data_IF_868661989080
#
_entry.id   IF_868661989080
#
_cell.length_a   1.000
_cell.length_b   1.000
_cell.length_c   1.000
_cell.angle_alpha   90.00
_cell.angle_beta   90.00
_cell.angle_gamma   90.00
#
_symmetry.space_group_name_H-M   'P 1'
#
loop_
_entity.id
_entity.type
_entity.pdbx_description
1 polymer ?
#
# COMPACT_ATOMS: atom_id res chain seq x y z
N UNK A 1 -15.79 4.23 -9.46
CA UNK A 1 -15.09 3.53 -8.19
C UNK A 1 -16.39 4.16 -7.46
N UNK A 2 -16.74 3.91 -6.58
CA UNK A 2 -17.48 4.34 -5.30
C UNK A 2 -16.45 5.51 -4.60
N UNK A 3 -16.73 6.15 -3.82
CA UNK A 3 -16.02 7.00 -3.50
C UNK A 3 -15.49 6.44 -2.02
N UNK A 4 -14.53 6.67 -1.50
CA UNK A 4 -14.03 6.14 -0.36
C UNK A 4 -14.58 6.95 1.40
N UNK A 5 -15.39 6.22 1.43
CA UNK A 5 -15.73 7.02 3.09
C UNK A 5 -13.89 7.53 3.82
N UNK A 6 -14.46 8.41 4.68
CA UNK A 6 -13.06 9.01 5.80
C UNK A 6 -13.28 7.89 6.69
N UNK A 7 -14.07 6.89 6.95
CA UNK A 7 -13.48 5.72 7.75
C UNK A 7 -13.09 4.71 7.20
N UNK A 8 -13.74 4.50 6.09
CA UNK A 8 -13.11 3.31 5.23
C UNK A 8 -11.21 3.82 4.75
N UNK A 9 -10.92 4.87 4.59
CA UNK A 9 -9.84 5.47 4.35
C UNK A 9 -8.92 5.57 5.73
N UNK A 10 -9.37 5.68 6.78
CA UNK A 10 -8.58 5.55 7.86
C UNK A 10 -8.45 3.81 8.39
N UNK A 11 -9.57 2.83 8.15
CA UNK A 11 -9.06 1.57 8.00
C UNK A 11 -8.05 1.22 6.97
N UNK A 12 -8.22 1.70 5.91
CA UNK A 12 -6.67 1.28 5.30
C UNK A 12 -5.54 2.01 5.19
N UNK A 13 -5.38 2.84 5.80
CA UNK A 13 -3.79 3.59 6.02
C UNK A 13 -3.97 2.76 7.48
N UNK A 14 -4.43 2.10 8.29
CA UNK A 14 -4.08 1.50 9.95
C UNK A 14 -3.56 -0.04 9.33
N UNK A 15 -4.57 -0.10 8.04
CA UNK A 15 -3.96 -2.11 8.04
C UNK A 15 -3.00 -1.68 7.10
N UNK A 16 -2.65 -1.07 5.94
CA UNK A 16 -1.09 -0.51 5.18
C UNK A 16 -0.07 -0.75 6.55
N UNK A 17 0.05 0.62 7.20
CA UNK A 17 1.04 0.54 7.99
C UNK A 17 1.28 -0.65 9.20
N UNK A 18 0.07 -1.27 9.62
CA UNK A 18 0.10 -2.09 10.48
C UNK A 18 1.05 -3.23 9.90
N UNK A 19 0.89 -3.52 8.30
CA UNK A 19 1.11 -4.45 7.64
C UNK A 19 2.50 -4.35 7.52
N UNK A 20 3.43 -3.11 7.45
CA UNK A 20 4.34 -2.39 7.29
C UNK A 20 5.24 -2.87 8.13
N UNK A 21 4.91 -3.02 9.57
CA UNK A 21 5.36 -2.69 10.51
C UNK A 21 5.36 -4.33 11.18
N UNK A 22 4.82 -4.90 10.96
CA UNK A 22 4.98 -6.67 11.25
C UNK A 22 5.69 -7.07 10.03
N UNK A 23 5.40 -7.16 8.77
CA UNK A 23 6.60 -7.68 7.72
C UNK A 23 7.39 -7.23 7.64
N UNK A 24 7.83 -5.65 7.62
CA UNK A 24 8.98 -5.28 7.07
C UNK A 24 9.75 -4.63 8.19
N UNK A 25 8.90 -4.72 9.39
CA UNK A 25 9.89 -4.23 11.08
C UNK A 25 9.53 -2.21 10.71
N UNK A 26 8.79 -1.92 9.66
CA UNK A 26 9.16 -0.12 9.62
C UNK A 26 8.78 0.61 11.22
N UNK A 27 9.21 1.42 11.46
CA UNK A 27 9.05 1.89 12.81
C UNK A 27 7.55 2.50 12.65
N UNK A 28 7.02 3.04 14.01
CA UNK A 28 5.22 3.25 14.54
C UNK A 28 5.77 4.44 13.36
N UNK A 29 6.36 5.35 13.74
CA UNK A 29 6.80 6.60 13.12
C UNK A 29 6.55 6.91 11.70
N UNK A 30 7.23 6.19 10.76
CA UNK A 30 7.46 6.25 9.82
C UNK A 30 5.96 6.02 8.84
N UNK A 31 4.76 6.59 9.06
CA UNK A 31 3.82 6.54 8.32
C UNK A 31 3.48 7.68 7.64
N UNK A 32 3.78 8.07 6.41
CA UNK A 32 3.52 8.63 5.23
C UNK A 32 2.88 8.22 4.05
N UNK A 33 1.46 8.83 3.87
CA UNK A 33 0.44 8.46 3.01
C UNK A 33 -0.24 9.52 1.86
N UNK A 34 -0.33 9.23 0.88
CA UNK A 34 -1.19 9.96 0.52
C UNK A 34 -2.61 9.16 -0.46
N UNK A 35 -3.70 9.84 -0.01
CA UNK A 35 -4.58 9.17 -1.07
C UNK A 35 -5.02 9.97 -1.97
N UNK A 36 -5.23 8.68 -3.32
CA UNK A 36 -5.53 9.92 -4.35
C UNK A 36 -6.83 9.15 -4.75
N UNK A 37 -7.82 9.98 -5.80
CA UNK A 37 -9.03 9.48 -5.91
C UNK A 37 -9.17 10.22 -6.76
N UNK A 38 -9.59 9.33 -8.18
CA UNK A 38 -9.69 9.61 -9.77
C UNK A 38 -11.40 9.12 -9.90
N UNK A 39 -11.87 9.59 -11.13
CA UNK A 39 -13.12 9.42 -11.49
C UNK A 39 -12.96 8.18 -12.38
N UNK A 40 -14.09 8.08 -12.19
CA UNK A 40 -14.58 6.51 -12.44
C UNK A 40 -13.69 6.00 -14.02
N UNK A 41 -13.83 6.86 -15.10
CA UNK A 41 -13.82 6.84 -16.40
C UNK A 41 -12.03 7.00 -16.13
N UNK A 42 -11.33 7.61 -15.46
CA UNK A 42 -10.12 7.70 -15.39
C UNK A 42 -9.16 6.29 -14.94
N UNK A 43 -10.19 5.57 -14.18
CA UNK A 43 -9.59 3.68 -13.80
C UNK A 43 -9.91 2.74 -14.59
N UNK A 44 -8.66 2.28 -15.24
CA UNK A 44 -9.15 1.28 -16.50
C UNK A 44 -7.99 -0.02 -15.82
N UNK A 45 -9.10 -1.02 -15.79
CA UNK A 45 -8.56 -2.26 -15.80
C UNK A 45 -9.09 -3.30 -16.05
N UNK A 46 -8.88 -4.49 -16.65
CA UNK A 46 -9.65 -5.35 -17.35
C UNK A 46 -10.30 -6.03 -16.11
N UNK A 47 -11.25 -7.33 -16.58
CA UNK A 47 -12.50 -7.72 -15.91
C UNK A 47 -11.41 -8.34 -14.91
N UNK A 48 -10.76 -9.40 -15.41
CA UNK A 48 -10.14 -10.19 -14.91
C UNK A 48 -8.26 -10.58 -15.19
N UNK A 49 -8.01 -11.05 -14.47
CA UNK A 49 -6.14 -10.80 -15.09
C UNK A 49 -5.70 -12.19 -13.67
N UNK A 50 -4.65 -12.78 -14.11
CA UNK A 50 -4.00 -13.38 -13.18
C UNK A 50 -4.74 -14.25 -12.41
N UNK A 51 -5.91 -14.86 -12.44
CA UNK A 51 -6.62 -15.54 -11.35
C UNK A 51 -7.72 -14.11 -10.68
N UNK A 52 -7.75 -12.96 -10.69
CA UNK A 52 -8.33 -12.01 -9.95
C UNK A 52 -9.74 -11.89 -11.12
N UNK A 53 -10.58 -11.67 -10.51
CA UNK A 53 -12.03 -10.62 -10.95
C UNK A 53 -12.05 -9.68 -10.31
N UNK A 54 -11.85 -8.55 -10.62
CA UNK A 54 -11.92 -7.07 -10.51
C UNK A 54 -13.01 -6.18 -11.08
N UNK A 55 -13.60 -4.95 -9.58
CA UNK A 55 -14.74 -4.66 -9.80
C UNK A 55 -14.57 -3.01 -9.40
N UNK A 56 -13.75 -2.88 -8.64
CA UNK A 56 -13.67 -1.52 -7.77
C UNK A 56 -11.77 -1.58 -7.23
N UNK A 57 -11.14 -2.05 -7.95
CA UNK A 57 -9.61 -1.94 -7.78
C UNK A 57 -8.98 -0.57 -7.10
N UNK A 58 -8.63 -0.77 -6.02
CA UNK A 58 -7.83 -0.01 -5.10
C UNK A 58 -5.77 -0.28 -5.61
N UNK A 59 -5.72 0.67 -6.11
CA UNK A 59 -3.91 0.30 -6.79
C UNK A 59 -3.00 0.97 -5.12
N UNK A 60 -2.41 0.10 -4.32
CA UNK A 60 -1.09 0.55 -3.44
C UNK A 60 0.26 0.40 -3.75
N UNK A 61 0.42 1.81 -4.03
CA UNK A 61 2.13 1.80 -4.04
C UNK A 61 2.74 2.10 -3.15
N UNK A 62 3.72 1.58 -3.03
CA UNK A 62 4.66 1.79 -1.35
C UNK A 62 6.11 2.16 -2.31
N UNK A 63 6.63 2.69 -2.11
CA UNK A 63 7.80 3.37 -2.19
C UNK A 63 8.87 3.04 -0.79
N UNK A 64 9.80 2.09 -1.15
CA UNK A 64 10.58 1.85 0.26
C UNK A 64 12.19 1.82 -0.02
N UNK A 65 12.98 1.36 0.99
CA UNK A 65 14.24 1.40 0.74
C UNK A 65 14.56 -0.25 0.60
N UNK A 66 15.25 -0.46 -0.45
CA UNK A 66 15.03 -1.94 -0.63
C UNK A 66 15.85 -3.01 0.35
N UNK A 67 15.77 -4.45 0.07
CA UNK A 67 16.79 -4.97 1.33
C UNK A 67 15.49 -6.24 2.23
N UNK A 68 14.30 -6.12 1.38
CA UNK A 68 13.29 -7.08 1.87
C UNK A 68 13.48 -8.37 1.14
N UNK A 69 13.27 -9.25 2.10
CA UNK A 69 12.78 -10.79 1.37
C UNK A 69 11.93 -10.93 0.38
N UNK A 70 11.44 -11.83 -0.72
CA UNK A 70 10.75 -12.40 -0.48
C UNK A 70 9.59 -12.81 0.16
N UNK A 71 9.71 -13.38 1.47
CA UNK A 71 8.89 -13.94 2.38
C UNK A 71 8.57 -12.69 2.89
N UNK A 72 9.29 -11.59 2.88
CA UNK A 72 8.91 -10.14 3.71
C UNK A 72 7.52 -9.91 2.56
N UNK A 73 7.93 -9.78 1.54
CA UNK A 73 7.00 -9.04 0.59
C UNK A 73 5.75 -10.09 0.21
N UNK A 74 5.17 -11.36 0.16
CA UNK A 74 4.68 -11.96 0.01
C UNK A 74 3.63 -11.79 1.81
N UNK A 75 4.17 -11.14 2.50
CA UNK A 75 3.21 -11.49 4.05
C UNK A 75 2.87 -10.08 4.15
N UNK A 76 3.87 -9.09 3.52
CA UNK A 76 2.85 -7.85 3.04
C UNK A 76 1.65 -7.63 2.73
N UNK A 77 1.42 -8.68 1.26
CA UNK A 77 0.47 -8.57 0.61
C UNK A 77 -0.78 -9.39 1.12
N UNK A 78 -0.32 -10.60 1.58
CA UNK A 78 -1.02 -10.89 2.41
C UNK A 78 -1.72 -10.59 3.49
N UNK A 79 -1.31 -9.77 4.56
CA UNK A 79 -1.58 -9.22 5.50
C UNK A 79 -2.15 -7.80 4.94
N UNK A 80 -1.97 -7.19 4.09
CA UNK A 80 -2.65 -6.08 3.33
C UNK A 80 -4.04 -6.41 3.06
N UNK A 81 -4.13 -7.54 2.13
CA UNK A 81 -5.39 -7.68 1.90
C UNK A 81 -6.38 -8.22 3.02
N UNK A 82 -5.90 -9.33 3.66
CA UNK A 82 -6.39 -9.81 4.56
C UNK A 82 -6.79 -8.51 5.54
N UNK A 83 -6.69 -7.08 6.08
CA UNK A 83 -6.71 -6.60 7.33
C UNK A 83 -7.67 -5.27 6.27
N UNK A 84 -7.46 -5.37 4.94
CA UNK A 84 -8.03 -4.15 4.30
C UNK A 84 -9.95 -4.91 4.25
N UNK A 85 -9.75 -6.31 3.69
CA UNK A 85 -10.75 -7.05 3.25
C UNK A 85 -11.80 -7.24 4.75
N UNK A 86 -10.83 -7.64 5.68
CA UNK A 86 -11.88 -7.53 6.82
C UNK A 86 -12.68 -6.24 7.48
N UNK A 87 -11.62 -5.37 7.22
CA UNK A 87 -12.48 -3.99 7.81
C UNK A 87 -13.34 -2.70 6.59
N UNK A 88 -13.35 -4.01 5.40
CA UNK A 88 -13.96 -2.63 4.75
C UNK A 88 -14.54 -3.66 3.87
N UNK A 89 -15.24 -3.27 2.84
CA UNK A 89 -16.38 -4.34 1.92
C UNK A 89 -15.32 -4.16 0.10
N UNK A 90 -13.76 -3.81 0.26
CA UNK A 90 -13.24 -3.86 -0.57
C UNK A 90 -13.20 -5.71 -0.74
N UNK A 91 -13.05 -6.23 -1.83
CA UNK A 91 -12.71 -7.64 -1.53
C UNK A 91 -11.20 -7.73 -2.18
N UNK A 92 -10.38 -8.61 -1.59
CA UNK A 92 -9.30 -9.22 -1.90
C UNK A 92 -8.52 -9.13 -3.69
N UNK A 93 -9.25 -10.05 -4.25
CA UNK A 93 -8.93 -9.27 -5.38
C UNK A 93 -8.98 -7.57 -6.42
N UNK A 94 -9.63 -6.87 -5.54
CA UNK A 94 -9.74 -5.69 -5.89
C UNK A 94 -8.05 -4.89 -5.11
N UNK A 95 -7.29 -5.34 -4.67
CA UNK A 95 -6.13 -5.12 -3.58
C UNK A 95 -5.03 -5.25 -4.92
N UNK A 96 -4.71 -4.05 -5.56
CA UNK A 96 -3.25 -4.44 -5.87
C UNK A 96 -2.14 -3.38 -5.22
N UNK A 97 -1.14 -4.04 -4.94
CA UNK A 97 -0.30 -3.84 -4.80
C UNK A 97 1.21 -4.04 -5.14
N UNK A 98 1.76 -2.62 -5.65
CA UNK A 98 2.95 -2.48 -5.90
C UNK A 98 4.40 -2.35 -5.16
N UNK A 99 5.24 -2.25 -4.88
CA UNK A 99 6.39 -2.41 -4.51
C UNK A 99 7.46 -1.64 -5.13
N UNK A 100 7.80 -0.29 -4.95
CA UNK A 100 9.38 0.34 -5.52
C UNK A 100 10.15 0.42 -4.56
N UNK A 101 11.48 -0.50 -4.74
CA UNK A 101 12.52 -0.24 -3.56
C UNK A 101 13.46 0.91 -4.54
N UNK A 102 14.20 1.80 -3.83
CA UNK A 102 15.17 2.72 -3.93
C UNK A 102 15.75 2.20 -2.92
N UNK A 103 17.31 3.02 -3.39
CA UNK A 103 18.50 2.89 -2.24
C UNK A 103 18.17 3.78 -1.11
N UNK A 104 18.94 3.19 0.01
CA UNK A 104 18.76 4.90 1.08
C UNK A 104 19.33 6.08 0.79
N UNK A 105 20.17 6.22 -0.14
CA UNK A 105 21.18 7.58 -0.62
C UNK A 105 19.75 8.42 -1.01
N UNK A 106 18.58 7.75 -1.46
CA UNK A 106 17.90 8.49 -2.18
C UNK A 106 16.62 9.34 -1.40
N UNK A 107 16.55 9.11 -0.22
CA UNK A 107 15.46 9.74 0.95
C UNK A 107 15.82 11.48 1.50
N UNK A 108 15.26 12.22 1.76
CA UNK A 108 15.25 13.30 2.77
C UNK A 108 14.06 13.24 2.96
N UNK A 109 13.71 13.07 4.60
CA UNK A 109 12.79 13.40 4.95
C UNK A 109 12.30 14.58 5.26
N UNK A 110 12.95 15.62 5.17
CA UNK A 110 12.83 17.20 5.31
C UNK A 110 14.10 17.57 6.00
N UNK A 111 14.17 18.94 6.03
CA UNK A 111 14.91 20.03 6.16
C UNK A 111 16.17 20.07 5.15
N UNK A 112 16.15 19.18 3.60
CA UNK A 112 17.41 19.12 3.05
C UNK A 112 18.33 18.12 3.73
N UNK A 113 17.89 17.38 4.60
CA UNK A 113 18.96 15.99 5.00
C UNK A 113 18.62 15.10 4.82
N UNK A 114 19.86 13.89 4.46
CA UNK A 114 19.66 12.83 3.99
C UNK A 114 19.64 11.49 5.60
N UNK A 115 18.57 11.56 6.15
CA UNK A 115 18.72 10.87 7.21
C UNK A 115 19.18 9.64 7.39
N UNK A 116 18.70 9.06 6.07
CA UNK A 116 19.35 7.37 6.08
C UNK A 116 20.82 7.54 5.90
N UNK A 117 21.92 8.64 5.54
CA UNK A 117 22.71 8.14 4.86
C UNK A 117 24.11 8.29 6.33
N UNK A 118 23.39 8.74 7.56
CA UNK A 118 24.12 9.11 8.60
C UNK A 118 24.64 8.12 9.68
#
# INVERSE_FOLDING_TARGET
MKALTKENKKEISNAIHNSLIESFNVPIKDKFQVFIEVDKEDLIFPDEYLGNSYSNILFIYITCKGGRTNEQKRKLYELCAKSICEKTKIKKDDIFITIVESDQNNWSFGNGIAQLME
#
